data_IF_554164669962
#
_entry.id   IF_554164669962
#
_cell.length_a   1.000
_cell.length_b   1.000
_cell.length_c   1.000
_cell.angle_alpha   90.00
_cell.angle_beta   90.00
_cell.angle_gamma   90.00
#
_symmetry.space_group_name_H-M   'P 1'
#
loop_
_entity.id
_entity.type
_entity.pdbx_description
1 polymer ?
#
# COMPACT_ATOMS: atom_id res chain seq x y z
N UNK A 1 16.87 -7.94 33.24
CA UNK A 1 15.96 -7.38 31.56
C UNK A 1 14.58 -8.74 31.65
N UNK A 2 13.30 -8.32 32.13
CA UNK A 2 12.35 -8.96 31.91
C UNK A 2 11.94 -9.26 30.38
N UNK A 3 12.20 -10.48 29.62
CA UNK A 3 11.75 -10.52 28.25
C UNK A 3 10.42 -10.29 28.23
N UNK A 4 10.02 -9.20 27.45
CA UNK A 4 8.96 -8.39 27.32
C UNK A 4 8.16 -9.16 26.50
N UNK A 5 6.84 -9.77 26.93
CA UNK A 5 5.91 -10.56 26.37
C UNK A 5 5.85 -10.01 24.39
N UNK A 6 6.18 -10.79 23.39
CA UNK A 6 6.14 -10.25 21.91
C UNK A 6 5.20 -10.95 21.02
N UNK A 7 4.33 -10.56 20.91
CA UNK A 7 3.38 -11.27 19.87
C UNK A 7 4.26 -11.53 18.79
N UNK A 8 4.50 -12.93 17.57
CA UNK A 8 5.37 -13.45 16.88
C UNK A 8 3.84 -13.28 15.53
N UNK A 9 4.03 -13.10 14.50
CA UNK A 9 3.52 -13.20 13.56
C UNK A 9 4.60 -13.87 12.30
N UNK A 10 4.77 -14.87 12.89
CA UNK A 10 5.16 -15.49 11.70
C UNK A 10 4.61 -16.17 10.25
N UNK A 11 5.20 -15.21 9.49
CA UNK A 11 4.08 -15.43 7.93
C UNK A 11 4.53 -16.79 7.22
N UNK A 12 4.68 -18.00 7.47
CA UNK A 12 4.91 -19.33 6.90
C UNK A 12 3.44 -19.25 8.25
N UNK A 13 3.58 -19.54 9.20
CA UNK A 13 2.73 -19.97 10.23
C UNK A 13 0.97 -19.55 10.13
N UNK A 14 1.32 -18.22 9.91
CA UNK A 14 0.10 -17.22 9.24
C UNK A 14 -1.00 -17.74 8.16
N UNK A 15 0.37 -18.41 6.94
CA UNK A 15 -0.19 -18.77 5.85
C UNK A 15 -1.03 -19.75 6.17
N UNK A 16 -0.60 -21.03 7.07
CA UNK A 16 -1.44 -22.19 7.16
C UNK A 16 -2.37 -21.85 8.08
N UNK A 17 -2.53 -20.80 9.17
CA UNK A 17 -4.24 -20.97 9.79
C UNK A 17 -4.52 -20.27 8.94
N UNK A 18 -4.36 -19.31 7.70
CA UNK A 18 -5.63 -19.08 6.85
C UNK A 18 -5.54 -20.19 5.60
N UNK A 19 -5.23 -21.14 5.73
CA UNK A 19 -5.46 -22.35 4.82
C UNK A 19 -4.92 -22.17 3.76
N UNK A 20 -3.84 -21.54 3.43
CA UNK A 20 -2.54 -21.76 2.47
C UNK A 20 -1.83 -22.62 2.27
N UNK A 21 -1.62 -23.06 0.74
CA UNK A 21 -0.62 -23.84 0.43
C UNK A 21 0.57 -23.41 -0.16
N UNK A 22 2.06 -23.80 0.08
CA UNK A 22 3.04 -23.76 -0.86
C UNK A 22 2.62 -24.17 -2.18
N UNK A 23 3.24 -23.59 -2.67
CA UNK A 23 3.56 -23.80 -4.36
C UNK A 23 4.36 -23.83 -4.92
N UNK A 24 4.76 -24.78 -5.96
CA UNK A 24 6.18 -24.80 -6.07
C UNK A 24 5.88 -23.55 -7.24
N UNK A 25 7.34 -23.16 -7.48
CA UNK A 25 7.72 -21.44 -8.02
C UNK A 25 9.47 -21.51 -8.60
N UNK A 26 9.57 -21.94 -10.19
CA UNK A 26 10.34 -21.59 -10.64
C UNK A 26 11.35 -20.09 -10.63
N UNK A 27 12.33 -19.88 -9.49
CA UNK A 27 12.67 -18.59 -9.85
C UNK A 27 13.56 -18.19 -10.87
N UNK A 28 13.92 -16.62 -11.34
CA UNK A 28 14.68 -16.26 -12.47
C UNK A 28 15.95 -16.80 -12.90
N UNK A 29 16.44 -17.50 -11.74
CA UNK A 29 17.68 -18.25 -11.43
C UNK A 29 17.50 -19.61 -11.83
N UNK A 30 15.94 -19.99 -12.34
CA UNK A 30 15.80 -21.52 -12.63
C UNK A 30 15.67 -22.26 -11.38
N UNK A 31 15.83 -22.18 -10.29
CA UNK A 31 15.88 -22.51 -8.78
C UNK A 31 14.53 -22.71 -8.53
N UNK A 32 14.06 -23.80 -8.55
CA UNK A 32 12.75 -24.55 -7.78
C UNK A 32 12.34 -24.57 -6.48
N UNK A 33 11.31 -23.33 -5.63
CA UNK A 33 11.03 -23.23 -4.34
C UNK A 33 9.77 -23.33 -4.62
N UNK A 34 9.59 -24.09 -2.76
CA UNK A 34 8.18 -23.99 -2.55
C UNK A 34 7.94 -22.53 -1.58
N UNK A 35 6.86 -21.91 -2.11
CA UNK A 35 6.57 -20.85 -1.26
C UNK A 35 5.19 -20.18 -1.40
N UNK A 36 4.50 -19.41 -0.63
CA UNK A 36 3.46 -19.13 -0.13
C UNK A 36 3.01 -17.90 -1.22
N UNK A 37 2.20 -18.17 -1.89
CA UNK A 37 2.27 -17.04 -3.21
C UNK A 37 0.97 -16.08 -2.52
N UNK A 38 1.29 -15.15 -2.09
CA UNK A 38 0.82 -13.79 -1.18
C UNK A 38 -0.50 -13.24 -2.51
N UNK A 39 -1.49 -12.79 -2.14
CA UNK A 39 -2.72 -11.95 -3.23
C UNK A 39 -3.30 -11.17 -2.34
N UNK A 40 -4.10 -10.77 -3.30
CA UNK A 40 -5.29 -9.85 -2.55
C UNK A 40 -6.31 -10.32 -1.24
N UNK A 41 -7.25 -11.70 -1.52
CA UNK A 41 -7.74 -12.22 -0.96
C UNK A 41 -6.90 -13.05 0.18
N UNK A 42 -5.89 -13.48 0.75
CA UNK A 42 -5.02 -14.16 1.06
C UNK A 42 -4.22 -12.57 2.15
N UNK A 43 -3.88 -11.63 1.49
CA UNK A 43 -3.84 -10.39 2.10
C UNK A 43 -4.92 -10.26 3.72
N UNK A 44 -6.36 -10.09 3.01
CA UNK A 44 -7.46 -9.91 3.40
C UNK A 44 -7.57 -10.78 4.92
N UNK A 45 -7.68 -11.97 4.87
CA UNK A 45 -7.52 -12.96 5.61
C UNK A 45 -6.48 -12.65 6.38
N UNK A 46 -4.89 -12.70 6.25
CA UNK A 46 -4.44 -11.91 6.94
C UNK A 46 -4.19 -11.21 8.08
N UNK A 47 -4.69 -10.23 7.53
CA UNK A 47 -5.17 -8.70 8.02
C UNK A 47 -5.81 -9.21 9.33
N UNK A 48 -7.32 -9.91 8.89
CA UNK A 48 -8.49 -10.31 10.00
C UNK A 48 -7.53 -11.09 11.04
N UNK A 49 -6.88 -12.01 10.31
CA UNK A 49 -6.29 -12.90 11.73
C UNK A 49 -5.56 -12.42 12.65
N UNK A 50 -5.04 -11.10 12.36
CA UNK A 50 -3.93 -10.70 13.13
C UNK A 50 -4.46 -9.37 14.06
N UNK A 51 -5.53 -8.68 13.51
CA UNK A 51 -6.14 -7.22 13.80
C UNK A 51 -6.14 -7.06 15.33
N UNK A 52 -6.55 -8.33 16.05
CA UNK A 52 -6.94 -8.14 17.54
C UNK A 52 -5.70 -8.04 18.49
N UNK A 53 -4.71 -8.35 17.42
CA UNK A 53 -3.27 -7.86 18.52
C UNK A 53 -3.11 -6.79 18.60
N UNK A 54 -3.51 -5.69 17.90
CA UNK A 54 -3.15 -4.05 18.40
C UNK A 54 -4.32 -3.79 19.55
N UNK A 55 -5.16 -4.48 19.92
CA UNK A 55 -5.95 -4.03 21.13
C UNK A 55 -5.18 -4.79 22.65
N UNK A 56 -4.13 -5.79 22.41
CA UNK A 56 -3.20 -6.12 23.70
C UNK A 56 -1.84 -5.75 24.02
N UNK A 57 -1.67 -4.46 23.22
CA UNK A 57 -0.66 -3.29 23.84
C UNK A 57 0.91 -3.73 23.95
N UNK A 58 0.99 -5.35 23.28
CA UNK A 58 2.44 -5.79 23.27
C UNK A 58 2.97 -5.30 22.13
N UNK A 59 4.51 -5.51 22.17
CA UNK A 59 5.33 -5.54 21.10
C UNK A 59 4.49 -7.07 19.81
N UNK A 60 5.14 -6.26 19.04
CA UNK A 60 4.93 -7.23 17.78
C UNK A 60 6.06 -7.44 16.86
N UNK A 61 6.79 -8.99 17.04
CA UNK A 61 7.60 -9.14 15.81
C UNK A 61 7.08 -9.81 14.73
N UNK A 62 7.63 -9.84 13.40
CA UNK A 62 7.08 -10.08 12.05
C UNK A 62 8.35 -10.71 11.74
N UNK A 63 8.40 -11.98 11.44
CA UNK A 63 9.29 -12.91 10.94
C UNK A 63 8.87 -13.88 9.55
N UNK A 64 9.62 -14.30 9.01
CA UNK A 64 9.31 -15.18 7.82
C UNK A 64 9.82 -14.42 6.57
N UNK A 65 9.59 -15.26 5.47
CA UNK A 65 9.45 -14.77 4.14
C UNK A 65 8.01 -13.76 3.93
N UNK A 66 8.08 -12.98 3.66
CA UNK A 66 7.31 -12.38 2.83
C UNK A 66 7.15 -10.69 1.65
N UNK A 67 6.64 -10.84 1.00
CA UNK A 67 6.51 -9.64 0.02
C UNK A 67 6.78 -7.87 1.07
N UNK A 68 7.38 -6.88 0.89
CA UNK A 68 7.19 -5.47 1.40
C UNK A 68 5.85 -5.30 1.83
N UNK A 69 4.90 -5.28 0.68
CA UNK A 69 3.46 -5.05 0.54
C UNK A 69 2.63 -5.50 1.77
N UNK A 70 2.87 -6.94 2.27
CA UNK A 70 2.30 -7.76 2.98
C UNK A 70 2.78 -7.16 4.54
N UNK A 71 4.25 -7.47 4.26
CA UNK A 71 4.75 -6.99 5.97
C UNK A 71 3.85 -5.22 6.31
N UNK A 72 4.49 -4.41 5.66
CA UNK A 72 3.62 -3.31 5.60
C UNK A 72 2.02 -3.26 6.15
N UNK A 73 1.61 -3.85 5.23
CA UNK A 73 -0.05 -3.90 5.69
C UNK A 73 -0.20 -4.99 7.17
N UNK A 74 0.35 -5.64 7.43
CA UNK A 74 0.56 -6.47 9.29
C UNK A 74 1.00 -5.44 9.96
N UNK A 75 2.12 -4.53 9.63
CA UNK A 75 2.52 -3.57 10.20
C UNK A 75 1.16 -2.82 10.58
N UNK A 76 0.81 -1.88 9.86
CA UNK A 76 -0.40 -1.02 10.07
C UNK A 76 -1.51 -1.75 11.01
N UNK A 77 -2.07 -2.79 10.23
CA UNK A 77 -2.88 -3.47 10.67
C UNK A 77 -2.93 -3.39 12.55
N UNK A 78 -1.71 -4.11 13.14
CA UNK A 78 -1.06 -3.81 14.40
C UNK A 78 -1.24 -2.46 15.36
N UNK A 79 -0.84 -1.08 14.65
CA UNK A 79 -0.97 -0.40 14.89
C UNK A 79 -1.99 0.14 16.41
N UNK A 80 -1.93 1.17 17.49
CA UNK A 80 -0.61 1.07 18.08
C UNK A 80 0.60 0.89 18.12
N UNK A 81 0.73 -0.57 18.07
CA UNK A 81 1.63 -1.68 18.65
C UNK A 81 3.19 -1.30 17.85
N UNK A 82 4.05 -1.19 19.20
CA UNK A 82 5.50 -1.16 18.69
C UNK A 82 5.87 -2.50 17.53
N UNK A 83 6.26 -2.68 16.20
CA UNK A 83 6.20 -3.76 15.81
C UNK A 83 7.93 -3.93 15.36
N UNK A 84 8.68 -4.87 15.47
CA UNK A 84 9.97 -5.10 14.89
C UNK A 84 9.51 -5.99 13.79
N UNK A 85 10.89 -5.73 12.50
CA UNK A 85 10.87 -6.81 11.91
C UNK A 85 12.52 -7.93 12.02
N UNK A 86 11.72 -9.07 12.13
CA UNK A 86 13.22 -9.96 12.54
C UNK A 86 13.70 -10.28 10.89
N UNK A 87 15.13 -10.08 11.51
CA UNK A 87 16.41 -10.28 10.46
C UNK A 87 17.27 -11.70 10.37
N UNK A 88 16.85 -12.82 9.93
CA UNK A 88 17.91 -13.75 10.07
C UNK A 88 19.20 -14.09 10.26
N UNK A 89 19.77 -12.84 8.81
CA UNK A 89 21.40 -12.68 8.40
C UNK A 89 21.40 -11.81 10.03
N UNK A 90 20.99 -11.38 10.24
CA UNK A 90 21.58 -10.25 11.92
C UNK A 90 21.07 -10.79 12.80
N UNK A 91 20.22 -11.66 13.48
CA UNK A 91 19.63 -12.49 14.20
C UNK A 91 18.84 -11.49 15.56
N UNK A 92 18.36 -10.34 14.49
CA UNK A 92 18.18 -9.18 15.37
C UNK A 92 16.42 -8.96 14.88
N UNK A 93 15.97 -8.33 16.25
CA UNK A 93 14.30 -7.56 15.24
C UNK A 93 14.71 -6.26 15.01
N UNK A 94 14.56 -5.84 13.79
CA UNK A 94 15.08 -3.73 13.41
C UNK A 94 13.32 -3.49 13.89
N UNK A 95 13.34 -2.31 14.58
CA UNK A 95 12.07 -1.67 15.07
C UNK A 95 11.26 -0.91 13.66
N UNK A 96 10.19 -0.81 13.78
CA UNK A 96 9.92 0.35 12.53
C UNK A 96 9.65 1.68 13.07
N UNK A 97 10.70 2.49 13.09
CA UNK A 97 10.38 3.80 13.88
C UNK A 97 9.27 4.69 12.81
N UNK A 98 8.90 5.81 13.35
CA UNK A 98 8.12 6.77 12.64
C UNK A 98 9.07 7.46 12.37
N UNK A 99 9.46 7.64 11.18
CA UNK A 99 10.43 8.65 10.25
C UNK A 99 9.67 9.79 9.89
N UNK A 100 10.74 11.08 9.91
CA UNK A 100 10.92 12.67 9.60
C UNK A 100 10.38 12.88 8.25
N UNK A 101 9.56 13.93 8.30
CA UNK A 101 9.67 13.91 6.88
C UNK A 101 10.23 15.61 6.68
N UNK A 102 11.00 16.08 5.50
CA UNK A 102 11.36 17.04 5.40
C UNK A 102 12.59 16.57 3.98
N UNK A 103 13.69 17.64 4.03
CA UNK A 103 15.01 17.57 3.56
C UNK A 103 15.86 16.02 3.83
N UNK A 104 16.20 15.74 2.51
CA UNK A 104 16.87 14.43 2.80
C UNK A 104 18.11 14.81 3.90
N UNK A 105 18.03 13.79 4.57
CA UNK A 105 18.99 13.29 5.37
C UNK A 105 20.89 12.28 4.56
N UNK A 106 21.83 12.39 4.57
CA UNK A 106 22.37 11.93 3.83
C UNK A 106 22.88 10.27 4.52
N UNK A 107 23.11 10.73 6.05
CA UNK A 107 23.14 10.04 7.03
C UNK A 107 22.01 8.85 7.17
N UNK A 108 20.93 8.76 6.46
CA UNK A 108 19.95 7.55 6.05
C UNK A 108 20.13 7.11 5.14
N UNK A 109 20.97 7.26 4.05
CA UNK A 109 21.47 6.60 3.37
C UNK A 109 21.13 5.68 2.09
N UNK A 110 19.63 6.78 2.16
CA UNK A 110 18.85 6.96 1.01
C UNK A 110 18.14 8.04 0.35
N UNK A 111 18.31 7.70 -0.80
CA UNK A 111 17.73 8.84 -2.02
C UNK A 111 16.56 8.43 -2.90
N UNK A 112 15.91 10.06 -2.89
CA UNK A 112 14.49 9.59 -2.82
C UNK A 112 14.49 10.69 -4.39
N UNK A 113 12.82 10.47 -4.96
CA UNK A 113 12.98 11.42 -5.89
C UNK A 113 11.61 11.00 -5.90
N UNK A 114 10.65 12.07 -6.35
CA UNK A 114 9.23 12.35 -6.26
C UNK A 114 8.97 12.52 -7.70
N UNK A 115 7.61 11.85 -8.19
CA UNK A 115 7.34 12.38 -9.64
C UNK A 115 5.80 12.53 -9.04
N UNK A 116 4.54 13.70 -9.28
CA UNK A 116 3.14 13.46 -9.08
C UNK A 116 2.77 13.95 -10.73
N UNK A 117 1.31 13.37 -10.35
CA UNK A 117 0.40 13.77 -11.28
C UNK A 117 -0.60 13.22 -10.58
N UNK A 118 -1.76 14.33 -10.97
CA UNK A 118 -2.86 14.44 -9.99
C UNK A 118 -3.30 14.14 -8.55
N UNK A 119 -4.07 13.41 -8.40
CA UNK A 119 -4.13 12.64 -6.89
C UNK A 119 -2.95 11.38 -6.25
N UNK A 120 -2.31 11.38 -7.50
CA UNK A 120 -1.03 10.54 -7.43
C UNK A 120 0.51 10.93 -7.45
N UNK A 121 1.44 10.33 -6.16
CA UNK A 121 2.71 10.65 -6.07
C UNK A 121 3.49 9.46 -6.18
N UNK A 122 4.55 9.14 -7.15
CA UNK A 122 5.11 7.90 -6.94
C UNK A 122 6.33 8.66 -6.67
N UNK A 123 6.51 7.42 -5.31
CA UNK A 123 7.87 7.58 -4.48
C UNK A 123 9.33 6.77 -4.80
N UNK A 124 9.91 7.53 -5.80
CA UNK A 124 11.21 6.30 -5.92
C UNK A 124 12.33 6.11 -4.83
N UNK A 125 12.77 5.07 -4.31
CA UNK A 125 14.04 5.57 -2.90
C UNK A 125 15.27 4.10 -3.73
N UNK A 126 16.15 4.51 -3.55
CA UNK A 126 17.17 3.63 -3.82
C UNK A 126 18.22 3.97 -2.56
N UNK A 127 19.08 2.86 -1.67
CA UNK A 127 20.09 2.98 -0.77
C UNK A 127 21.22 3.63 -1.49
N UNK A 128 21.37 4.33 -0.97
CA UNK A 128 22.83 5.33 -1.35
C UNK A 128 23.87 4.92 -0.44
N UNK A 129 24.40 3.39 -0.78
CA UNK A 129 25.33 2.72 0.13
C UNK A 129 26.42 3.11 -0.43
N UNK A 130 27.82 2.98 0.97
CA UNK A 130 29.07 2.67 -0.21
C UNK A 130 29.75 1.84 -0.98
N UNK A 131 30.69 2.48 -1.81
CA UNK A 131 31.18 1.24 -2.60
C UNK A 131 31.27 -0.66 -1.95
N UNK A 132 30.77 -1.49 -2.89
CA UNK A 132 30.84 -2.41 -2.12
C UNK A 132 30.03 -3.21 -1.08
N UNK A 133 29.51 -2.26 -0.30
CA UNK A 133 28.09 -2.80 0.72
C UNK A 133 27.23 -2.96 -0.20
N UNK A 134 26.45 -3.66 -0.13
CA UNK A 134 24.83 -4.30 -0.24
C UNK A 134 23.85 -4.46 0.45
N UNK A 135 23.98 -4.32 1.53
CA UNK A 135 23.32 -4.20 2.59
C UNK A 135 23.05 -3.10 3.49
N UNK A 136 22.04 -2.51 3.20
CA UNK A 136 21.66 -1.30 4.43
C UNK A 136 21.68 -1.38 5.91
N UNK A 137 22.53 -0.48 6.29
CA UNK A 137 22.60 -0.56 7.87
C UNK A 137 21.00 0.22 8.70
N UNK A 138 20.75 -1.16 9.35
CA UNK A 138 19.42 -0.70 10.07
C UNK A 138 19.86 0.34 11.01
N UNK A 139 21.05 0.38 11.85
CA UNK A 139 21.45 1.73 12.49
C UNK A 139 21.09 3.24 11.89
N UNK A 140 20.80 3.16 10.69
CA UNK A 140 21.12 4.56 9.71
C UNK A 140 19.16 4.52 9.80
N UNK A 141 18.55 3.77 9.61
CA UNK A 141 16.93 3.71 9.70
C UNK A 141 16.50 5.08 10.42
N UNK A 142 16.45 5.47 11.58
CA UNK A 142 16.20 6.39 12.35
C UNK A 142 16.46 7.60 11.86
N UNK A 143 17.54 7.69 10.72
CA UNK A 143 17.98 9.05 10.47
C UNK A 143 17.44 9.13 9.11
N UNK A 144 16.93 8.10 8.27
CA UNK A 144 15.97 8.54 7.24
C UNK A 144 14.66 9.46 6.99
N UNK A 145 15.03 10.32 6.09
CA UNK A 145 14.23 11.81 6.29
C UNK A 145 13.23 11.37 4.72
N UNK A 146 11.77 11.20 5.01
CA UNK A 146 11.44 10.94 3.57
C UNK A 146 10.52 12.48 3.27
N UNK A 147 10.56 12.74 1.86
CA UNK A 147 10.37 13.68 0.95
C UNK A 147 8.75 14.00 1.73
N UNK A 148 8.42 15.17 1.92
CA UNK A 148 7.18 15.80 1.73
C UNK A 148 6.48 15.43 0.66
N UNK A 149 4.99 15.13 1.47
CA UNK A 149 4.09 14.89 0.25
C UNK A 149 3.00 15.51 0.42
N UNK A 150 2.05 16.17 0.07
CA UNK A 150 1.42 16.75 0.33
C UNK A 150 -0.24 15.43 0.94
N UNK A 151 -1.46 16.10 2.03
CA UNK A 151 -1.42 15.50 2.76
C UNK A 151 -2.86 14.87 1.54
N UNK A 152 -3.72 13.67 1.71
CA UNK A 152 -4.68 13.24 1.31
C UNK A 152 -4.05 12.33 -0.11
N UNK A 153 -3.15 12.83 -0.79
CA UNK A 153 -2.79 11.73 -2.17
C UNK A 153 -2.42 10.40 -1.43
N UNK A 154 -2.58 9.84 -2.88
CA UNK A 154 -2.35 8.30 -2.54
C UNK A 154 -1.02 8.10 -3.30
N UNK A 155 0.25 7.59 -2.37
CA UNK A 155 1.44 6.96 -2.38
C UNK A 155 1.58 5.97 -3.11
N UNK A 156 2.49 6.05 -3.92
CA UNK A 156 2.94 4.53 -4.44
C UNK A 156 4.48 4.75 -4.53
N UNK A 157 4.63 3.59 -3.84
CA UNK A 157 6.27 3.25 -3.31
C UNK A 157 7.08 2.15 -3.91
N UNK A 158 7.93 2.54 -4.61
CA UNK A 158 8.89 2.07 -5.47
C UNK A 158 10.72 2.06 -4.79
N UNK A 159 11.42 0.90 -5.48
CA UNK A 159 12.48 0.91 -4.79
C UNK A 159 12.75 -0.42 -4.00
N UNK A 160 13.91 -0.46 -3.93
CA UNK A 160 15.21 -1.79 -3.62
C UNK A 160 15.38 -1.21 -2.33
N UNK A 161 14.82 -2.26 -0.96
CA UNK A 161 15.30 -1.81 -0.39
C UNK A 161 14.84 -3.53 1.14
N UNK A 162 15.38 -3.83 2.13
CA UNK A 162 14.63 -4.49 3.00
C UNK A 162 13.67 -4.56 3.34
N UNK A 163 12.72 -5.79 4.20
CA UNK A 163 11.59 -5.18 4.38
C UNK A 163 11.49 -3.66 6.04
N UNK A 164 11.81 -3.93 6.37
CA UNK A 164 12.40 -3.02 7.58
C UNK A 164 12.25 -1.55 7.44
N UNK A 165 12.95 -0.90 5.91
CA UNK A 165 13.35 -0.09 5.34
C UNK A 165 12.26 0.32 4.94
N UNK A 166 11.80 -0.76 3.88
CA UNK A 166 10.58 -0.20 2.74
C UNK A 166 9.52 -0.14 3.61
N UNK A 167 8.86 -0.67 4.82
CA UNK A 167 7.78 -0.50 5.85
C UNK A 167 7.86 0.19 6.40
N UNK A 168 9.08 0.78 7.12
CA UNK A 168 9.33 2.14 7.98
C UNK A 168 9.06 3.52 6.47
N UNK A 169 9.31 2.95 5.63
CA UNK A 169 9.20 4.63 4.53
C UNK A 169 7.55 4.60 4.18
N UNK A 170 7.00 3.35 4.28
CA UNK A 170 5.36 3.50 3.91
C UNK A 170 4.64 4.14 5.12
N UNK A 171 5.28 3.06 6.00
CA UNK A 171 4.33 3.95 7.61
C UNK A 171 4.67 5.17 7.77
N UNK A 172 5.50 5.86 7.46
CA UNK A 172 6.16 7.22 7.59
C UNK A 172 4.72 7.89 6.52
N UNK A 173 4.06 7.74 5.70
CA UNK A 173 3.02 7.81 4.73
C UNK A 173 1.85 7.74 5.05
N UNK A 174 1.35 6.79 6.10
CA UNK A 174 0.18 6.29 6.53
C UNK A 174 -1.05 6.91 6.71
N UNK A 175 -0.65 8.20 8.05
CA UNK A 175 -1.54 8.44 8.64
C UNK A 175 -2.02 10.00 7.80
N UNK A 176 -0.62 10.12 6.77
CA UNK A 176 -0.89 11.98 6.17
C UNK A 176 -1.67 11.64 4.58
N UNK A 177 -1.58 10.22 4.31
CA UNK A 177 -1.85 10.19 2.68
C UNK A 177 -3.14 9.20 2.58
N UNK A 178 -3.88 9.39 1.47
CA UNK A 178 -5.27 8.53 1.84
C UNK A 178 -5.04 6.73 1.48
N UNK A 179 -3.61 6.72 0.65
CA UNK A 179 -3.28 4.92 1.24
C UNK A 179 -1.93 5.16 0.51
N UNK A 180 -1.12 3.85 0.54
CA UNK A 180 0.13 3.40 0.15
C UNK A 180 0.16 2.55 -0.21
N UNK A 181 0.78 2.12 -1.57
CA UNK A 181 0.96 0.80 -2.44
C UNK A 181 2.27 0.49 -2.82
N UNK A 182 2.52 -0.48 -2.12
CA UNK A 182 4.39 -1.05 -2.13
C UNK A 182 4.77 -1.69 -3.94
N UNK A 183 5.15 -1.29 -5.03
CA UNK A 183 5.85 -1.99 -6.13
C UNK A 183 6.29 -3.48 -5.82
N UNK A 184 5.99 -4.37 -6.79
CA UNK A 184 6.07 -5.49 -6.42
C UNK A 184 6.68 -5.82 -8.46
N UNK A 185 7.70 -6.38 -8.59
CA UNK A 185 8.59 -6.67 -9.77
C UNK A 185 7.33 -7.55 -10.66
N UNK A 186 6.75 -7.71 -11.68
CA UNK A 186 5.94 -8.18 -12.76
C UNK A 186 4.56 -8.58 -12.21
N UNK A 187 4.18 -7.47 -10.92
CA UNK A 187 3.04 -7.54 -10.79
C UNK A 187 2.41 -5.98 -10.69
N UNK A 188 3.11 -5.27 -10.25
CA UNK A 188 2.81 -3.66 -10.38
C UNK A 188 2.48 -3.20 -8.96
N UNK A 189 1.53 -2.42 -8.32
CA UNK A 189 1.62 -1.38 -7.18
C UNK A 189 0.36 -2.53 -6.51
N UNK A 190 0.79 -2.98 -4.90
CA UNK A 190 -0.15 -3.63 -4.47
C UNK A 190 -0.23 -2.58 -3.17
N UNK A 191 -1.84 -1.82 -2.73
CA UNK A 191 -2.27 -1.33 -2.20
C UNK A 191 -1.99 -1.97 -0.61
N UNK A 192 -1.06 -1.85 0.28
CA UNK A 192 -1.16 -1.91 1.82
C UNK A 192 -1.37 -1.63 3.06
N UNK A 193 -1.16 0.16 2.92
CA UNK A 193 -2.35 0.76 3.60
C UNK A 193 -3.25 1.72 2.88
N UNK A 194 -4.46 1.98 3.63
CA UNK A 194 -5.18 2.47 2.96
C UNK A 194 -6.16 3.15 3.82
N UNK A 195 -6.73 4.76 4.14
CA UNK A 195 -7.72 5.10 4.55
C UNK A 195 -8.91 5.63 3.45
N UNK A 196 -8.62 5.41 2.53
CA UNK A 196 -9.35 5.92 1.05
C UNK A 196 -10.85 5.04 0.93
N UNK A 197 -11.98 5.50 1.09
CA UNK A 197 -12.62 4.43 0.10
C UNK A 197 -12.90 4.18 -1.36
N UNK A 198 -12.25 4.44 -2.04
CA UNK A 198 -11.96 4.51 -3.37
C UNK A 198 -10.70 3.28 -3.49
N UNK A 199 -9.94 2.95 -3.14
CA UNK A 199 -8.86 2.46 -2.83
C UNK A 199 -9.17 1.19 -1.75
N UNK A 200 -8.91 0.33 -1.82
CA UNK A 200 -9.32 -1.19 -0.58
C UNK A 200 -7.74 -2.03 -0.58
N UNK A 201 -7.89 -2.12 0.64
CA UNK A 201 -6.36 -2.99 1.11
C UNK A 201 -5.95 -4.55 -0.01
N UNK A 202 -5.23 -4.94 -0.42
CA UNK A 202 -4.57 -5.32 -1.85
C UNK A 202 -5.27 -4.75 -3.43
N UNK A 203 -5.66 -4.03 -3.38
CA UNK A 203 -6.02 -2.88 -4.58
C UNK A 203 -4.56 -3.21 -5.44
N UNK A 204 -4.50 -3.76 -6.66
CA UNK A 204 -3.62 -3.84 -7.93
C UNK A 204 -3.24 -2.41 -8.53
N UNK A 205 -2.18 -1.60 -8.78
CA UNK A 205 -2.27 -0.61 -9.63
C UNK A 205 -0.79 -1.16 -10.57
N UNK A 206 -1.20 -0.88 -12.10
CA UNK A 206 -0.33 -1.37 -12.90
C UNK A 206 1.14 -0.15 -13.38
N UNK A 207 -0.14 1.19 -13.40
CA UNK A 207 0.28 2.71 -13.85
C UNK A 207 -0.16 3.53 -12.93
N UNK A 208 0.39 3.95 -12.17
CA UNK A 208 0.08 5.22 -11.23
C UNK A 208 0.26 6.47 -11.23
N UNK A 209 0.93 6.60 -12.70
CA UNK A 209 0.91 8.18 -13.11
C UNK A 209 0.11 7.84 -14.26
N UNK A 210 -0.56 6.72 -15.11
CA UNK A 210 -0.82 6.98 -16.06
C UNK A 210 -2.43 8.21 -16.48
N UNK A 211 -2.27 8.14 -17.92
CA UNK A 211 -2.98 8.73 -18.39
C UNK A 211 -4.45 9.24 -17.47
N UNK A 212 -4.60 10.19 -17.27
CA UNK A 212 -5.99 10.99 -16.69
C UNK A 212 -7.45 10.94 -17.53
N UNK A 213 -8.03 9.44 -17.51
CA UNK A 213 -9.35 9.45 -18.54
C UNK A 213 -10.03 10.17 -17.97
N UNK A 214 -10.38 11.61 -18.10
CA UNK A 214 -11.34 12.61 -17.42
C UNK A 214 -12.39 11.90 -17.60
N UNK A 215 -13.02 11.63 -16.39
CA UNK A 215 -14.43 11.49 -16.07
C UNK A 215 -15.35 12.99 -16.42
N UNK A 216 -15.24 13.68 -17.42
CA UNK A 216 -16.18 14.22 -17.84
C UNK A 216 -17.53 13.91 -18.48
N UNK A 217 -17.44 12.19 -19.11
CA UNK A 217 -18.56 11.86 -19.51
C UNK A 217 -19.86 11.47 -18.23
N UNK A 218 -19.64 11.73 -17.18
CA UNK A 218 -21.38 11.68 -16.14
C UNK A 218 -21.53 12.85 -15.97
N UNK A 219 -20.77 13.77 -16.03
CA UNK A 219 -21.66 15.84 -15.91
C UNK A 219 -22.56 15.74 -17.55
N UNK A 220 -21.37 15.62 -18.11
CA UNK A 220 -22.34 15.95 -19.69
C UNK A 220 -23.36 15.16 -20.14
N UNK A 221 -23.46 13.95 -19.48
CA UNK A 221 -25.20 13.30 -19.63
C UNK A 221 -25.82 13.03 -18.67
N UNK A 222 -25.88 13.90 -17.88
CA UNK A 222 -27.05 14.38 -17.00
C UNK A 222 -27.88 15.90 -17.28
N UNK A 223 -27.01 16.31 -18.21
CA UNK A 223 -27.64 17.86 -18.08
C UNK A 223 -27.90 17.85 -19.60
N UNK A 224 -28.51 16.86 -20.40
CA UNK A 224 -29.38 16.53 -21.29
C UNK A 224 -30.58 15.17 -21.37
N UNK A 225 -31.14 15.70 -20.96
CA UNK A 225 -32.48 16.09 -21.62
C UNK A 225 -33.36 17.17 -21.21
N UNK A 226 -33.36 18.03 -21.30
CA UNK A 226 -34.71 18.50 -20.84
C UNK A 226 -35.09 20.30 -21.73
N UNK A 227 -35.00 19.27 -22.90
CA UNK A 227 -35.35 20.98 -24.09
C UNK A 227 -36.04 19.65 -25.18
N UNK A 228 -36.70 18.77 -25.31
CA UNK A 228 -36.92 17.98 -26.87
C UNK A 228 -38.05 17.23 -26.04
N UNK A 229 -39.06 18.24 -24.68
CA UNK A 229 -40.93 17.94 -24.71
C UNK A 229 -41.81 19.06 -24.23
N UNK A 230 -40.68 20.71 -24.98
CA UNK A 230 -41.96 21.72 -24.71
C UNK A 230 -42.36 21.81 -26.53
N UNK A 231 -42.22 21.28 -27.45
CA UNK A 231 -42.73 21.28 -28.49
C UNK A 231 -43.76 20.52 -28.89
N UNK A 232 -44.41 19.50 -28.31
CA UNK A 232 -45.49 18.66 -28.79
C UNK A 232 -47.02 18.63 -28.25
N UNK A 233 -47.46 19.95 -27.46
CA UNK A 233 -48.30 20.14 -26.79
C UNK A 233 -49.25 21.10 -27.44
N UNK A 234 -48.71 21.73 -28.48
CA UNK A 234 -49.58 23.02 -28.99
C UNK A 234 -50.27 22.74 -30.33
N UNK A 235 -50.21 21.40 -30.60
CA UNK A 235 -51.29 21.19 -31.61
C UNK A 235 -52.45 19.95 -31.54
N UNK A 236 -53.32 20.02 -30.24
CA UNK A 236 -54.73 19.38 -30.41
C UNK A 236 -55.83 19.63 -29.40
N UNK A 237 -56.24 21.28 -29.63
CA UNK A 237 -57.61 21.49 -29.55
C UNK A 237 -58.37 22.51 -29.99
N UNK A 238 -58.57 21.95 -31.57
CA UNK A 238 -59.86 22.27 -31.96
C UNK A 238 -60.85 21.24 -32.93
N UNK A 239 -61.66 20.93 -32.07
CA UNK A 239 -62.90 20.90 -32.81
C UNK A 239 -64.15 20.13 -31.65
N UNK A 240 -65.11 21.54 -31.36
CA UNK A 240 -66.16 20.98 -30.19
C UNK A 240 -67.36 20.58 -31.40
N UNK A 241 -67.94 19.80 -30.26
CA UNK A 241 -69.28 18.92 -30.80
C UNK A 241 -70.18 19.26 -31.82
N UNK A 242 -70.33 18.50 -32.63
CA UNK A 242 -72.11 18.48 -33.42
C UNK A 242 -72.87 16.78 -33.04
N UNK A 243 -73.74 17.13 -32.63
CA UNK A 243 -74.67 15.64 -32.65
C UNK A 243 -76.27 16.50 -32.56
N UNK A 244 -76.73 15.97 -33.80
CA UNK A 244 -77.98 16.77 -33.92
C UNK A 244 -78.50 17.74 -34.51
#
# INVERSE_FOLDING_TARGET
MEEKEVNTIDIAQLGAEIGMEAKEQTLPNGKVVKSLVWDQENLLKAVNAVKHLSEEGKSVRITGAAPAWLVSALTHTVHPCPVGVYMPQIGKDVDIPQLAHGEANPEGEVAFKTTEKGNAVLVEFNMDLPEGITTYDENNLSKVVVPEIAQGKAVYLSGRGPNYLTVAIAEAYAHTNSSVSLFQPGVGYTCSITHSRSKRLGDLTKDPLGKEEIKEQLVASKEAPAQEQAQNKEVEIKEGPAID
#
